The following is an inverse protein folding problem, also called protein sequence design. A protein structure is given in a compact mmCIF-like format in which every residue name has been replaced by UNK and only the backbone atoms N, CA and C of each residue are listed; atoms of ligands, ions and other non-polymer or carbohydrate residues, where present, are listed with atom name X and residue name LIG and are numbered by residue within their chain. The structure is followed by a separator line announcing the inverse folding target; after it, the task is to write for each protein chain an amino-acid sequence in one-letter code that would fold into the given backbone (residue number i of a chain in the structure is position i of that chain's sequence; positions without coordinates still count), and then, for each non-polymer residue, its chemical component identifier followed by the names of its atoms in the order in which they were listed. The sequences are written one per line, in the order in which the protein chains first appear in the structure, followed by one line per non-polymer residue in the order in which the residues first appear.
data_IF_154647736442
#
_entry.id   IF_154647736442
#
_cell.length_a   1.000
_cell.length_b   1.000
_cell.length_c   1.000
_cell.angle_alpha   90.00
_cell.angle_beta   90.00
_cell.angle_gamma   90.00
#
_symmetry.space_group_name_H-M   'P 1'
#
loop_
_entity.id
_entity.type
_entity.pdbx_description
1 polymer ?
#
# COMPACT_ATOMS: atom_id res chain seq x y z
N UNK A 1 8.35 -20.56 -5.77
CA UNK A 1 6.58 -19.72 -5.49
C UNK A 1 6.70 -18.63 -6.34
N UNK A 2 7.49 -17.68 -6.42
CA UNK A 2 7.86 -16.58 -6.79
C UNK A 2 6.93 -16.32 -8.49
N UNK A 3 7.86 -16.88 -9.36
CA UNK A 3 7.15 -16.80 -10.67
C UNK A 3 5.85 -17.58 -11.12
N UNK A 4 5.24 -18.34 -10.63
CA UNK A 4 3.90 -18.70 -10.44
C UNK A 4 2.89 -17.75 -9.78
N UNK A 5 3.33 -16.75 -8.98
CA UNK A 5 2.29 -15.64 -8.50
C UNK A 5 2.75 -14.13 -9.72
N UNK A 6 3.96 -14.37 -9.76
CA UNK A 6 3.82 -13.14 -11.06
C UNK A 6 2.89 -13.54 -12.32
N UNK A 7 3.44 -14.64 -12.62
CA UNK A 7 2.80 -15.07 -14.20
C UNK A 7 0.54 -14.80 -13.85
N UNK A 8 0.81 -15.70 -12.64
CA UNK A 8 -1.04 -15.66 -12.13
C UNK A 8 -0.91 -13.97 -12.03
N UNK A 9 -0.66 -12.96 -11.50
CA UNK A 9 -0.84 -11.85 -11.30
C UNK A 9 -0.46 -11.13 -12.98
N UNK A 10 0.19 -11.36 -13.93
CA UNK A 10 0.08 -10.91 -15.26
C UNK A 10 -1.23 -11.32 -16.04
N UNK A 11 -1.49 -12.88 -15.70
CA UNK A 11 -2.45 -13.42 -16.88
C UNK A 11 -4.12 -12.79 -16.52
N UNK A 12 -4.56 -12.49 -15.17
CA UNK A 12 -5.43 -12.13 -14.35
C UNK A 12 -5.45 -10.82 -14.25
N UNK A 13 -4.49 -9.65 -14.70
CA UNK A 13 -4.29 -8.15 -14.98
C UNK A 13 -3.94 -7.65 -16.36
N UNK A 14 -4.19 -9.19 -17.18
CA UNK A 14 -4.04 -8.56 -18.59
C UNK A 14 -5.02 -7.72 -19.55
N UNK A 15 -4.54 -7.00 -20.06
CA UNK A 15 -5.22 -5.48 -20.66
C UNK A 15 -5.62 -4.78 -19.64
N UNK A 16 -5.78 -5.06 -18.23
CA UNK A 16 -5.58 -4.04 -17.44
C UNK A 16 -4.40 -2.48 -17.50
N UNK A 17 -4.63 -1.25 -17.58
CA UNK A 17 -4.01 -0.46 -17.79
C UNK A 17 -4.13 0.62 -16.15
N UNK A 18 -2.74 1.12 -15.43
CA UNK A 18 -2.74 2.03 -14.58
C UNK A 18 -3.45 3.45 -15.07
N UNK A 19 -4.26 3.79 -14.36
CA UNK A 19 -4.98 5.14 -14.29
C UNK A 19 -3.16 6.15 -14.52
N UNK A 20 -3.87 6.99 -15.36
CA UNK A 20 -2.65 8.12 -15.81
C UNK A 20 -3.44 9.45 -16.01
N UNK A 21 -2.47 10.62 -15.80
CA UNK A 21 -2.96 11.57 -16.20
C UNK A 21 -3.82 12.18 -17.96
N UNK A 22 -4.65 12.80 -17.34
CA UNK A 22 -5.09 13.06 -19.05
C UNK A 22 -4.11 14.22 -20.40
N UNK A 23 -3.29 13.24 -21.12
CA UNK A 23 -2.53 13.07 -22.36
C UNK A 23 -1.43 12.60 -21.74
N UNK A 24 -0.95 11.69 -20.38
CA UNK A 24 -0.28 10.81 -20.44
C UNK A 24 -0.66 9.39 -21.14
N UNK A 25 0.52 8.24 -21.84
CA UNK A 25 0.22 6.70 -22.21
C UNK A 25 0.10 6.22 -21.00
N UNK A 26 -1.36 5.55 -20.65
CA UNK A 26 -1.06 4.66 -18.97
C UNK A 26 -0.13 3.25 -19.10
N UNK A 27 0.92 3.00 -18.27
CA UNK A 27 1.23 1.91 -18.42
C UNK A 27 0.67 0.48 -17.67
N UNK A 28 0.93 -0.87 -18.78
CA UNK A 28 0.43 -1.89 -17.49
C UNK A 28 0.07 -1.97 -16.41
N UNK A 29 -1.00 -2.52 -15.87
CA UNK A 29 -1.16 -2.30 -14.57
C UNK A 29 -0.31 -3.75 -13.71
N UNK A 30 0.27 -4.93 -14.39
CA UNK A 30 1.72 -5.29 -14.21
C UNK A 30 2.56 -4.83 -13.50
N UNK A 31 2.90 -3.73 -13.89
CA UNK A 31 3.78 -2.95 -13.34
C UNK A 31 3.94 -2.41 -11.85
N UNK A 32 2.62 -2.44 -11.20
CA UNK A 32 1.99 -1.85 -9.90
C UNK A 32 2.38 -3.17 -8.78
N UNK A 33 2.34 -4.04 -9.12
CA UNK A 33 2.64 -5.29 -8.16
C UNK A 33 4.21 -5.78 -8.45
N UNK A 34 4.72 -5.52 -9.36
CA UNK A 34 6.29 -5.55 -9.95
C UNK A 34 7.02 -4.78 -8.51
N UNK A 35 6.29 -3.51 -9.09
CA UNK A 35 7.13 -2.28 -7.67
C UNK A 35 6.72 -2.67 -6.59
N UNK A 36 5.79 -3.18 -6.21
CA UNK A 36 5.15 -3.54 -4.69
C UNK A 36 6.14 -4.44 -4.44
N UNK A 37 6.52 -5.44 -4.63
CA UNK A 37 7.69 -6.81 -4.74
C UNK A 37 8.82 -5.97 -4.82
N UNK A 38 9.51 -5.23 -5.79
CA UNK A 38 10.46 -4.77 -5.86
C UNK A 38 10.75 -4.07 -4.75
N UNK A 39 9.81 -3.08 -4.02
CA UNK A 39 9.57 -2.58 -2.59
C UNK A 39 9.86 -3.52 -1.54
N UNK A 40 9.31 -4.31 -1.36
CA UNK A 40 9.29 -5.25 -0.49
C UNK A 40 10.76 -5.79 -0.13
N UNK A 41 11.22 -5.94 -1.38
CA UNK A 41 12.54 -6.50 -1.66
C UNK A 41 13.76 -5.87 -0.79
N UNK A 42 13.65 -4.51 -1.77
CA UNK A 42 14.31 -3.46 -1.21
C UNK A 42 14.75 -2.90 0.29
N UNK A 43 13.45 -3.21 0.80
CA UNK A 43 13.08 -3.34 2.71
C UNK A 43 13.23 -4.34 3.45
N UNK A 44 14.15 -5.62 3.02
CA UNK A 44 14.61 -6.57 3.63
C UNK A 44 13.34 -8.03 3.83
N UNK A 45 12.24 -7.48 3.03
CA UNK A 45 11.78 -8.69 2.89
C UNK A 45 11.82 -10.07 1.83
N UNK A 46 12.34 -11.13 2.29
CA UNK A 46 12.86 -12.34 1.63
C UNK A 46 11.84 -13.40 1.58
N UNK A 47 10.93 -13.18 2.84
CA UNK A 47 9.94 -14.56 2.96
C UNK A 47 8.93 -14.32 1.39
N UNK A 48 9.30 -16.20 0.77
CA UNK A 48 8.53 -16.24 -0.66
C UNK A 48 7.23 -15.85 -0.73
N UNK A 49 6.02 -16.00 0.66
CA UNK A 49 4.53 -16.61 0.83
C UNK A 49 4.76 -14.53 0.78
N UNK A 50 5.24 -13.73 1.37
CA UNK A 50 5.02 -12.40 1.35
C UNK A 50 5.16 -11.70 -0.10
N UNK A 51 6.25 -11.99 -0.45
CA UNK A 51 6.39 -11.57 -1.87
C UNK A 51 5.30 -12.45 -2.43
N UNK A 52 5.02 -13.40 -2.61
CA UNK A 52 4.10 -14.15 -3.72
C UNK A 52 2.42 -13.16 -3.39
N UNK A 53 2.21 -12.96 -1.87
CA UNK A 53 1.35 -12.27 -1.70
C UNK A 53 1.52 -10.49 -2.12
N UNK A 54 2.43 -9.86 -2.71
CA UNK A 54 2.92 -8.70 -3.08
C UNK A 54 2.64 -8.90 -4.58
N UNK A 55 2.77 -9.96 -5.23
CA UNK A 55 2.13 -10.24 -6.56
C UNK A 55 0.49 -10.18 -6.38
N UNK A 56 0.06 -10.58 -6.06
CA UNK A 56 -1.68 -10.98 -6.01
C UNK A 56 -2.15 -10.26 -5.26
N UNK A 57 -1.73 -9.17 -4.83
CA UNK A 57 -2.61 -8.14 -3.40
C UNK A 57 -4.01 -7.74 -3.78
N UNK A 58 -4.01 -6.80 -4.96
CA UNK A 58 -5.27 -6.29 -5.79
C UNK A 58 -6.22 -7.56 -6.22
N UNK A 59 -5.60 -8.54 -6.68
CA UNK A 59 -6.22 -9.70 -7.65
C UNK A 59 -7.84 -9.99 -7.21
N UNK A 60 -7.89 -10.17 -5.83
CA UNK A 60 -9.36 -10.69 -5.58
C UNK A 60 -9.87 -9.48 -5.67
N UNK A 61 -9.46 -7.87 -5.37
CA UNK A 61 -10.31 -6.58 -5.94
C UNK A 61 -10.75 -6.67 -7.24
N UNK A 62 -9.57 -6.20 -8.13
CA UNK A 62 -9.17 -6.08 -9.23
C UNK A 62 -9.38 -6.76 -10.89
N UNK A 63 -9.42 -7.91 -10.05
CA UNK A 63 -9.65 -9.03 -11.41
C UNK A 63 -11.06 -10.56 -11.05
N UNK A 64 -11.30 -11.18 -11.78
CA UNK A 64 -11.71 -12.32 -11.51
C UNK A 64 -11.31 -13.98 -10.72
N UNK A 65 -10.23 -13.13 -10.17
CA UNK A 65 -9.35 -14.25 -9.48
C UNK A 65 -10.24 -14.42 -8.46
N UNK A 66 -10.11 -16.11 -7.74
CA UNK A 66 -11.01 -16.55 -6.17
C UNK A 66 -10.26 -16.50 -5.23
N UNK A 67 -10.81 -16.10 -4.09
CA UNK A 67 -9.87 -16.60 -3.25
C UNK A 67 -9.57 -17.98 -2.97
N UNK A 68 -10.00 -19.09 -3.30
CA UNK A 68 -10.32 -20.50 -3.30
C UNK A 68 -8.93 -21.05 -4.27
N UNK A 69 -8.93 -20.35 -5.47
CA UNK A 69 -8.16 -20.14 -6.52
C UNK A 69 -6.67 -20.07 -5.72
N UNK A 70 -6.18 -18.96 -5.60
CA UNK A 70 -5.36 -19.02 -4.49
C UNK A 70 -5.10 -19.79 -3.60
N UNK A 71 -5.69 -19.94 -2.55
CA UNK A 71 -5.87 -20.80 -2.04
C UNK A 71 -5.10 -22.20 -2.25
N UNK A 72 -6.07 -22.81 -3.07
CA UNK A 72 -5.88 -24.58 -3.94
C UNK A 72 -3.90 -24.36 -4.33
N UNK A 73 -3.71 -23.22 -5.29
CA UNK A 73 -2.22 -23.05 -5.93
C UNK A 73 -1.42 -22.55 -4.77
N UNK A 74 -1.75 -21.86 -3.70
CA UNK A 74 -0.56 -21.05 -3.13
C UNK A 74 -0.99 -21.60 -1.42
N UNK A 75 -1.42 -22.19 -0.96
CA UNK A 75 -1.96 -22.48 0.71
C UNK A 75 -2.44 -21.25 1.45
N UNK A 76 -2.89 -21.74 2.20
CA UNK A 76 -3.87 -20.56 3.46
C UNK A 76 -3.42 -19.40 3.53
N UNK A 77 -1.81 -19.41 3.85
CA UNK A 77 -1.32 -17.90 4.44
C UNK A 77 -1.25 -16.92 3.74
N UNK A 78 -1.26 -17.56 2.07
CA UNK A 78 -1.26 -16.50 0.92
C UNK A 78 -2.20 -15.97 0.27
N UNK A 79 -3.55 -16.99 0.33
CA UNK A 79 -4.79 -16.47 0.58
C UNK A 79 -5.34 -15.74 1.51
N UNK A 80 -5.19 -16.04 2.65
CA UNK A 80 -5.85 -15.27 3.66
C UNK A 80 -4.93 -14.00 3.46
N UNK A 81 -3.20 -13.91 2.96
CA UNK A 81 -2.95 -12.64 3.25
C UNK A 81 -3.37 -11.66 1.85
N UNK A 82 -3.75 -12.18 0.85
CA UNK A 82 -4.48 -11.45 -0.05
C UNK A 82 -5.76 -11.00 0.30
N UNK A 83 -6.94 -12.14 0.94
CA UNK A 83 -7.92 -11.25 1.69
C UNK A 83 -7.70 -10.12 2.57
N UNK A 84 -7.30 -9.99 3.41
CA UNK A 84 -7.13 -9.60 4.53
C UNK A 84 -6.63 -8.07 3.74
N UNK A 85 -5.89 -7.58 2.48
CA UNK A 85 -5.74 -6.59 1.73
C UNK A 85 -6.50 -6.47 0.92
N UNK A 86 -7.39 -7.35 0.21
CA UNK A 86 -8.83 -6.82 -0.50
C UNK A 86 -9.68 -5.58 0.48
N UNK A 87 -10.04 -4.66 -0.33
CA UNK A 87 -11.11 -3.72 0.84
C UNK A 87 -12.62 -4.08 0.08
N UNK A 88 -12.99 -4.80 1.17
CA UNK A 88 -14.93 -5.44 0.97
C UNK A 88 -15.44 -4.45 1.54
N UNK A 89 -15.40 -4.30 2.59
CA UNK A 89 -16.64 -2.90 3.55
C UNK A 89 -15.57 -2.15 4.38
N UNK A 90 -16.13 -0.55 4.52
CA UNK A 90 -15.93 0.26 5.29
C UNK A 90 -14.32 0.07 5.95
N UNK A 91 -13.45 1.54 5.36
CA UNK A 91 -12.37 1.98 5.48
C UNK A 91 -11.69 1.52 6.96
N UNK A 92 -12.61 1.85 8.20
CA UNK A 92 -12.20 2.16 9.50
C UNK A 92 -11.71 0.52 9.90
N UNK A 93 -12.47 -0.17 9.92
CA UNK A 93 -12.48 -1.92 9.58
C UNK A 93 -11.84 -2.35 9.22
N UNK A 94 -10.46 -1.97 8.02
CA UNK A 94 -9.88 -2.50 7.45
C UNK A 94 -9.11 -1.77 7.88
N UNK A 95 -8.35 -0.56 8.27
CA UNK A 95 -7.08 -0.15 9.28
C UNK A 95 -6.73 -0.91 9.99
N UNK A 96 -7.73 -1.45 10.89
CA UNK A 96 -7.33 -2.20 12.29
C UNK A 96 -7.15 -3.58 11.92
N UNK A 97 -7.97 -4.33 10.70
CA UNK A 97 -6.98 -5.40 10.27
C UNK A 97 -5.86 -5.70 9.63
N UNK A 98 -5.41 -4.16 8.77
CA UNK A 98 -4.36 -4.25 8.40
C UNK A 98 -3.03 -4.21 9.46
N UNK A 99 -3.53 -2.79 10.53
CA UNK A 99 -2.51 -3.29 11.97
C UNK A 99 -2.53 -4.35 13.22
N UNK A 100 -3.28 -5.20 12.98
CA UNK A 100 -3.36 -6.45 13.43
C UNK A 100 -2.77 -7.32 12.95
N UNK A 101 -2.68 -7.50 11.65
CA UNK A 101 -1.74 -8.34 10.27
C UNK A 101 -0.69 -8.89 10.83
N UNK A 102 0.21 -9.83 10.47
CA UNK A 102 1.49 -9.66 10.51
C UNK A 102 2.46 -9.09 9.73
N UNK A 103 3.67 -8.92 10.16
CA UNK A 103 4.68 -7.82 9.75
C UNK A 103 4.93 -7.38 8.09
N UNK A 104 5.17 -8.78 7.61
CA UNK A 104 4.86 -9.17 6.07
C UNK A 104 3.77 -8.38 5.50
N UNK A 105 2.54 -8.83 5.65
CA UNK A 105 1.47 -8.38 5.69
C UNK A 105 1.18 -6.20 5.15
N UNK A 106 1.59 -6.46 6.61
CA UNK A 106 1.70 -5.30 7.02
C UNK A 106 2.63 -4.26 5.80
N UNK A 107 3.92 -4.99 5.62
CA UNK A 107 4.91 -4.11 4.31
C UNK A 107 4.59 -4.13 3.43
N UNK A 108 3.22 -5.23 2.76
CA UNK A 108 2.74 -5.38 1.56
C UNK A 108 2.04 -4.18 1.12
N UNK A 109 1.26 -3.86 2.24
CA UNK A 109 0.50 -2.66 2.38
C UNK A 109 1.00 -1.21 2.11
N UNK A 110 2.08 -1.31 2.82
CA UNK A 110 3.11 -0.03 2.96
C UNK A 110 3.70 0.23 1.78
N UNK A 111 4.08 -0.54 0.68
CA UNK A 111 4.84 -1.03 -0.09
C UNK A 111 4.02 -0.61 -1.63
N UNK A 112 2.64 -1.08 -1.18
CA UNK A 112 1.57 -0.65 -1.95
C UNK A 112 1.51 0.77 -2.34
N UNK A 113 0.77 0.99 -1.00
CA UNK A 113 0.84 2.75 -0.64
C UNK A 113 1.73 3.88 -0.96
N UNK A 114 3.16 2.94 -0.82
CA UNK A 114 4.53 4.18 -1.34
C UNK A 114 4.23 4.11 -2.48
N UNK A 115 4.11 3.44 -3.46
CA UNK A 115 3.52 3.49 -4.75
C UNK A 115 2.67 4.00 -5.50
N UNK A 116 1.37 4.34 -4.76
CA UNK A 116 0.30 4.76 -4.69
C UNK A 116 0.50 6.43 -4.80
N UNK A 117 1.37 6.49 -3.44
CA UNK A 117 1.15 8.12 -3.48
C UNK A 117 2.29 8.68 -4.61
N UNK A 118 2.82 8.14 -5.22
CA UNK A 118 3.43 8.86 -6.29
C UNK A 118 2.74 9.25 -7.72
N UNK A 119 1.61 8.56 -7.55
CA UNK A 119 0.25 8.37 -8.92
C UNK A 119 -0.72 9.54 -7.64
N UNK A 120 -0.85 9.97 -6.74
CA UNK A 120 -2.22 10.62 -6.20
C UNK A 120 -2.48 12.15 -6.81
N UNK A 121 -1.66 12.57 -7.59
CA UNK A 121 -2.46 13.90 -8.61
C UNK A 121 -3.37 13.33 -9.59
N UNK A 122 -3.40 12.11 -10.24
CA UNK A 122 -4.77 11.09 -10.86
C UNK A 122 -5.88 11.64 -10.32
N UNK A 123 -6.02 11.97 -8.61
CA UNK A 123 -7.14 11.85 -8.14
C UNK A 123 -7.93 13.36 -7.78
N UNK A 124 -9.13 13.40 -7.72
CA UNK A 124 -9.51 15.17 -7.39
C UNK A 124 -9.23 15.62 -5.79
N UNK A 125 -9.16 16.89 -6.03
CA UNK A 125 -8.70 17.48 -5.14
C UNK A 125 -8.88 17.16 -3.30
N UNK A 126 -9.96 16.25 -3.39
CA UNK A 126 -11.07 16.28 -2.27
C UNK A 126 -9.82 14.93 -2.08
N UNK A 127 -10.07 14.32 -3.02
CA UNK A 127 -9.55 13.09 -3.27
C UNK A 127 -8.05 12.14 -2.84
N UNK A 128 -7.18 13.67 -3.17
CA UNK A 128 -6.07 13.83 -2.81
C UNK A 128 -5.55 13.81 -1.36
N UNK A 129 -6.87 14.93 -0.77
CA UNK A 129 -6.46 15.49 0.66
C UNK A 129 -6.91 14.24 1.82
N UNK A 130 -8.13 13.67 1.04
CA UNK A 130 -8.24 12.31 1.64
C UNK A 130 -7.21 11.39 2.03
N UNK A 131 -6.58 11.11 0.93
CA UNK A 131 -5.35 9.86 0.90
C UNK A 131 -3.95 10.90 1.37
N UNK A 132 -3.97 11.52 1.70
CA UNK A 132 -3.03 12.65 1.82
C UNK A 132 -2.82 12.04 3.51
N UNK A 133 -4.03 12.42 4.31
CA UNK A 133 -4.49 12.39 5.60
C UNK A 133 -4.15 11.12 6.06
N UNK A 134 -5.24 10.16 5.15
CA UNK A 134 -4.92 9.12 5.55
C UNK A 134 -2.97 8.36 5.47
N UNK A 135 -2.18 8.61 5.11
CA UNK A 135 -1.10 8.48 4.81
C UNK A 135 -0.16 9.05 6.37
N UNK A 136 -1.14 10.10 6.79
CA UNK A 136 -0.19 10.63 7.74
C UNK A 136 -1.14 10.00 9.10
N UNK A 137 -2.52 10.10 9.10
CA UNK A 137 -2.84 9.42 10.52
C UNK A 137 -2.85 7.77 10.31
N UNK A 138 -2.46 7.57 9.83
CA UNK A 138 -2.16 5.60 9.80
C UNK A 138 -1.25 5.23 9.27
N UNK A 139 -0.83 5.34 7.88
CA UNK A 139 -0.09 4.51 6.90
C UNK A 139 1.53 4.72 7.55
N UNK A 140 2.23 6.47 7.54
CA UNK A 140 3.09 6.84 8.22
C UNK A 140 3.25 5.96 9.72
N UNK A 141 2.56 6.59 10.64
CA UNK A 141 2.72 5.56 11.74
C UNK A 141 3.52 4.76 11.85
N UNK A 142 2.12 3.79 11.31
CA UNK A 142 2.80 2.16 10.99
C UNK A 142 3.92 2.34 10.43
N UNK A 143 4.63 2.70 9.14
CA UNK A 143 5.48 2.74 8.86
C UNK A 143 6.65 3.22 9.61
N UNK A 144 6.95 4.23 10.33
CA UNK A 144 7.77 4.33 11.79
C UNK A 144 7.77 3.20 12.15
N UNK A 145 6.64 2.52 13.11
CA UNK A 145 6.99 1.21 13.84
C UNK A 145 7.64 0.46 13.25
N UNK A 146 7.46 -0.25 12.06
CA UNK A 146 7.73 -1.17 11.48
C UNK A 146 9.03 -1.41 10.10
N UNK A 147 8.98 -0.20 9.53
CA UNK A 147 10.34 -0.22 8.71
C UNK A 147 10.70 1.57 8.52
N UNK A 148 11.46 2.26 9.31
CA UNK A 148 11.97 3.29 9.68
C UNK A 148 12.20 4.41 8.24
N UNK A 149 12.83 3.54 7.20
CA UNK A 149 13.41 3.74 5.88
C UNK A 149 12.83 4.03 5.48
N UNK A 150 11.37 2.95 4.57
CA UNK A 150 10.29 3.20 3.96
C UNK A 150 9.23 4.34 4.34
N UNK A 151 8.91 4.65 5.72
CA UNK A 151 8.78 5.74 6.44
C UNK A 151 9.21 7.34 5.82
N UNK A 152 10.52 7.04 5.85
CA UNK A 152 11.42 8.27 5.25
C UNK A 152 10.78 8.58 4.07
N UNK A 153 10.76 7.32 3.31
CA UNK A 153 10.64 7.49 1.54
C UNK A 153 9.27 7.73 1.11
N UNK A 154 8.41 7.80 2.28
CA UNK A 154 6.90 7.95 2.14
C UNK A 154 6.67 9.62 2.24
N UNK A 155 6.98 10.19 3.76
CA UNK A 155 7.38 11.75 3.61
C UNK A 155 8.16 12.37 2.97
N UNK A 156 9.03 11.60 1.84
CA UNK A 156 9.75 12.45 0.63
C UNK A 156 8.38 12.36 -0.47
N UNK A 157 8.09 11.66 -0.56
CA UNK A 157 6.70 11.80 -1.19
C UNK A 157 5.55 12.49 -1.26
N UNK A 158 5.08 12.75 0.20
CA UNK A 158 3.84 13.26 0.32
C UNK A 158 4.51 15.21 0.86
N UNK A 159 5.68 15.37 0.66
CA UNK A 159 6.43 16.52 0.72
C UNK A 159 5.56 17.07 -0.54
N UNK A 160 5.29 17.00 -1.60
CA UNK A 160 4.62 17.54 -2.81
C UNK A 160 3.49 17.94 -2.67
N UNK A 161 2.90 17.28 -1.97
CA UNK A 161 1.35 17.54 -1.64
C UNK A 161 0.78 19.06 0.14
N UNK A 162 2.45 19.00 0.37
CA UNK A 162 2.62 19.89 1.95
C UNK A 162 2.45 20.99 1.15
N UNK A 163 1.68 21.76 1.31
CA UNK A 163 1.55 23.27 0.46
C UNK A 163 -0.18 23.74 -0.46
N UNK A 164 -0.36 22.17 -0.56
CA UNK A 164 -1.92 22.49 -0.53
C UNK A 164 -2.93 22.84 0.69
N UNK A 165 -2.17 22.85 1.75
CA UNK A 165 -2.76 22.71 2.92
C UNK A 165 -2.51 24.49 3.67
N UNK A 166 -3.45 25.00 3.00
CA UNK A 166 -4.21 26.14 3.95
C UNK A 166 -5.40 25.65 4.88
N UNK A 167 -5.53 24.60 5.25
CA UNK A 167 -6.43 23.57 5.77
C UNK A 167 -6.14 22.74 6.77
N UNK A 168 -4.89 22.54 6.76
CA UNK A 168 -4.75 21.87 8.75
C UNK A 168 -4.14 22.95 9.66
N UNK A 169 -4.59 23.80 10.07
CA UNK A 169 -4.60 24.25 11.17
C UNK A 169 -3.99 23.83 12.38
N UNK A 170 -2.88 24.19 13.03
CA UNK A 170 -2.07 24.19 14.26
C UNK A 170 -3.20 22.98 15.05
N UNK A 171 -2.32 22.21 15.31
CA UNK A 171 -2.08 21.02 16.40
C UNK A 171 -0.76 20.56 16.93
N UNK A 172 -0.02 21.62 16.73
CA UNK A 172 1.54 20.78 17.95
C UNK A 172 1.22 21.29 19.22
N UNK A 173 0.85 19.91 19.76
CA UNK A 173 0.97 20.39 21.13
C UNK A 173 2.11 20.67 21.87
N UNK A 174 3.00 21.93 22.18
CA UNK A 174 4.37 22.07 23.14
C UNK A 174 4.44 20.70 24.29
N UNK A 175 5.48 20.56 23.52
CA UNK A 175 5.85 19.99 25.15
C UNK A 175 7.40 20.70 25.58
N UNK A 176 6.77 21.01 26.21
CA UNK A 176 7.57 21.81 27.04
C UNK A 176 7.37 20.93 28.53
N UNK A 177 9.32 20.82 29.00
CA UNK A 177 9.49 19.74 30.26
C UNK A 177 9.24 20.65 31.63
N UNK A 178 8.74 20.83 32.71
CA UNK A 178 8.74 21.25 33.56
C UNK A 178 10.33 21.00 34.46
N UNK A 179 11.04 22.44 34.29
CA UNK A 179 12.29 22.20 35.41
C UNK A 179 12.45 21.63 36.39
N UNK A 180 13.62 21.11 36.86
CA UNK A 180 13.51 20.47 38.40
C UNK A 180 13.50 21.59 39.00
N UNK A 181 12.91 21.33 40.20
CA UNK A 181 13.40 21.55 41.90
C UNK A 181 13.13 20.80 42.37
#
# INVERSE_FOLDING_TARGET
MIDKAQDMATIYHHGQFRRSLPGQEPFPYIIHPAKVVHYLQKYGIDDEEVLAIGWLHDTLEDTCLTYEHIHATFGSRVAQGVRLLTRDVDNKTYKERIAAAERGIQMVKLADTLHNIKTLEIFSPSGIERKVEDCYNFYLPLAERICPPLAEKMRLYLRKFLGRESILSETHPSSSLPSLL
#
